data_IF_699983062050
#
_entry.id   IF_699983062050
#
_cell.length_a   1.000
_cell.length_b   1.000
_cell.length_c   1.000
_cell.angle_alpha   90.00
_cell.angle_beta   90.00
_cell.angle_gamma   90.00
#
_symmetry.space_group_name_H-M   'P 1'
#
loop_
_entity.id
_entity.type
_entity.pdbx_description
1 polymer ?
#
# COMPACT_ATOMS: atom_id res chain seq x y z
N UNK A 1 47.29 -54.42 -13.41
CA UNK A 1 45.58 -54.69 -13.90
C UNK A 1 45.31 -52.94 -13.24
N UNK A 2 44.95 -52.14 -14.22
CA UNK A 2 44.00 -51.77 -14.89
C UNK A 2 42.24 -51.76 -14.57
N UNK A 3 41.45 -51.30 -14.04
CA UNK A 3 40.94 -50.01 -15.10
C UNK A 3 40.66 -48.85 -13.86
N UNK A 4 40.66 -47.64 -14.47
CA UNK A 4 39.91 -46.10 -14.43
C UNK A 4 38.61 -45.98 -14.82
N UNK A 5 37.71 -45.86 -14.36
CA UNK A 5 36.02 -45.50 -14.71
C UNK A 5 35.66 -44.21 -13.80
N UNK A 6 35.31 -43.28 -14.96
CA UNK A 6 34.79 -42.32 -14.94
C UNK A 6 33.52 -42.76 -15.06
N UNK A 7 32.02 -42.23 -14.79
CA UNK A 7 30.97 -42.02 -14.70
C UNK A 7 30.52 -41.19 -14.39
N UNK A 8 29.40 -40.23 -15.31
CA UNK A 8 29.50 -39.01 -15.25
C UNK A 8 27.77 -38.66 -14.85
N UNK A 9 27.45 -37.53 -14.40
CA UNK A 9 26.07 -37.34 -14.19
C UNK A 9 24.70 -38.29 -14.47
N UNK A 10 24.06 -38.26 -13.79
CA UNK A 10 22.61 -38.16 -14.14
C UNK A 10 21.94 -37.64 -12.90
N UNK A 11 21.11 -36.69 -13.10
CA UNK A 11 20.11 -35.77 -12.60
C UNK A 11 18.64 -36.96 -13.11
N UNK A 12 17.81 -36.90 -12.68
CA UNK A 12 16.11 -37.35 -13.31
C UNK A 12 15.08 -37.82 -11.60
N UNK A 13 14.61 -36.88 -10.71
CA UNK A 13 13.43 -36.42 -10.65
C UNK A 13 12.72 -37.97 -10.26
N UNK A 14 12.06 -37.70 -8.99
CA UNK A 14 10.50 -38.40 -9.04
C UNK A 14 9.46 -37.43 -7.72
N UNK A 15 8.68 -36.73 -8.06
CA UNK A 15 7.99 -36.34 -6.78
C UNK A 15 6.88 -37.28 -6.23
N UNK A 16 7.00 -37.03 -5.12
CA UNK A 16 5.52 -37.32 -4.53
C UNK A 16 5.54 -36.85 -3.27
N UNK A 17 4.67 -35.89 -2.55
CA UNK A 17 4.14 -35.74 -1.14
C UNK A 17 3.43 -36.93 -0.01
N UNK A 18 3.55 -35.70 1.31
CA UNK A 18 3.07 -35.83 2.44
C UNK A 18 3.08 -35.02 3.66
N UNK A 19 2.69 -33.85 3.26
CA UNK A 19 2.08 -33.16 4.47
C UNK A 19 2.26 -33.85 6.21
N UNK A 20 3.13 -32.81 7.01
CA UNK A 20 2.98 -32.19 8.13
C UNK A 20 3.86 -31.29 8.53
N UNK A 21 3.33 -29.62 8.46
CA UNK A 21 3.50 -28.68 9.40
C UNK A 21 3.08 -28.63 10.14
N UNK A 22 3.36 -29.07 11.70
CA UNK A 22 3.35 -28.57 12.69
C UNK A 22 4.10 -27.09 13.12
N UNK A 23 3.03 -26.03 13.47
CA UNK A 23 3.26 -25.51 14.65
C UNK A 23 5.17 -25.17 15.21
N UNK A 24 5.54 -23.41 14.24
CA UNK A 24 5.82 -22.50 15.02
C UNK A 24 5.78 -21.35 14.26
N UNK A 25 4.93 -20.05 14.45
CA UNK A 25 5.50 -18.89 13.69
C UNK A 25 6.43 -18.53 14.45
N UNK A 26 7.50 -18.40 14.58
CA UNK A 26 8.62 -17.82 15.59
C UNK A 26 8.33 -16.45 14.49
N UNK A 27 8.34 -15.50 15.81
CA UNK A 27 8.18 -14.00 15.79
C UNK A 27 9.36 -13.58 14.28
N UNK A 28 8.94 -13.26 13.17
CA UNK A 28 9.68 -12.51 12.23
C UNK A 28 9.67 -11.15 12.81
N UNK A 29 11.03 -10.35 13.28
CA UNK A 29 11.59 -9.09 13.00
C UNK A 29 10.99 -8.75 11.85
N UNK A 30 9.97 -7.52 12.03
CA UNK A 30 8.94 -7.18 10.81
C UNK A 30 10.21 -5.70 11.67
N UNK A 31 10.82 -5.23 10.23
CA UNK A 31 11.84 -3.97 10.52
C UNK A 31 10.17 -3.20 10.07
N UNK A 32 10.74 -1.92 10.82
CA UNK A 32 9.20 -0.93 9.97
C UNK A 32 9.96 -0.02 9.39
N UNK A 33 9.95 -0.29 7.80
CA UNK A 33 10.64 0.71 6.98
C UNK A 33 9.97 1.73 7.13
N UNK A 34 10.33 3.06 7.68
CA UNK A 34 9.90 4.43 7.45
C UNK A 34 9.98 4.79 6.05
N UNK A 35 9.20 4.79 5.33
CA UNK A 35 8.80 5.35 4.41
C UNK A 35 8.58 6.85 4.02
N UNK A 36 9.98 7.63 3.62
CA UNK A 36 9.92 9.07 4.00
C UNK A 36 9.05 9.62 3.02
N UNK A 37 8.52 9.12 2.16
CA UNK A 37 7.10 9.79 0.97
C UNK A 37 5.63 9.53 1.51
N UNK A 38 5.31 9.00 2.44
CA UNK A 38 4.40 8.40 2.37
C UNK A 38 3.25 9.73 2.74
N UNK A 39 2.52 9.94 1.91
CA UNK A 39 1.69 11.03 2.30
C UNK A 39 0.83 10.33 3.93
N UNK A 40 0.92 10.54 5.18
CA UNK A 40 0.29 9.91 6.19
C UNK A 40 -0.90 10.89 6.38
N UNK A 41 -1.82 10.99 5.89
CA UNK A 41 -3.44 11.50 5.70
C UNK A 41 -3.90 10.70 6.62
N UNK A 42 -3.74 10.90 7.75
CA UNK A 42 -4.35 9.68 9.06
C UNK A 42 -6.02 9.67 8.25
N UNK A 43 -6.03 8.14 8.17
CA UNK A 43 -7.27 7.71 8.36
C UNK A 43 -8.10 8.11 7.94
N UNK A 44 -8.31 8.39 6.15
CA UNK A 44 -9.73 9.05 5.41
C UNK A 44 -10.86 7.73 5.71
N UNK A 45 -11.39 8.16 6.93
CA UNK A 45 -12.55 7.32 7.39
C UNK A 45 -13.60 7.18 6.24
N UNK A 46 -13.56 6.22 5.61
CA UNK A 46 -14.65 5.43 5.18
C UNK A 46 -16.00 5.14 5.38
N UNK A 47 -17.41 5.44 5.32
CA UNK A 47 -18.50 5.09 6.06
C UNK A 47 -18.88 4.07 6.34
N UNK A 48 -18.52 3.79 7.67
CA UNK A 48 -18.30 2.85 8.40
C UNK A 48 -19.74 1.79 8.19
N UNK A 49 -19.97 0.50 7.65
CA UNK A 49 -21.24 -0.44 7.77
C UNK A 49 -20.29 -1.54 8.57
N UNK A 50 -19.97 -1.61 9.80
CA UNK A 50 -20.11 -2.44 10.48
C UNK A 50 -21.52 -3.22 11.41
N UNK A 51 -21.84 -4.16 10.99
CA UNK A 51 -23.17 -5.28 11.66
C UNK A 51 -22.66 -5.29 12.90
N UNK A 52 -21.17 -5.98 13.43
CA UNK A 52 -21.42 -6.30 14.44
C UNK A 52 -20.65 -4.71 15.64
N UNK A 53 -21.11 -4.73 16.66
CA UNK A 53 -20.20 -3.77 17.75
C UNK A 53 -19.08 -4.17 18.46
N UNK A 54 -18.84 -5.77 18.14
CA UNK A 54 -17.73 -6.03 19.11
C UNK A 54 -16.51 -5.53 17.61
N UNK A 55 -16.55 -5.67 16.38
CA UNK A 55 -16.33 -5.37 14.95
C UNK A 55 -15.81 -4.12 14.93
N UNK A 56 -16.75 -3.23 15.23
CA UNK A 56 -16.51 -1.60 15.67
C UNK A 56 -15.29 -1.32 16.43
N UNK A 57 -15.84 -1.83 17.81
CA UNK A 57 -14.89 -1.78 19.23
C UNK A 57 -13.26 -2.05 18.67
N UNK A 58 -12.93 -3.20 18.37
CA UNK A 58 -11.75 -4.33 17.57
C UNK A 58 -11.35 -3.00 16.85
N UNK A 59 -11.89 -2.54 15.54
CA UNK A 59 -11.53 -1.89 14.83
C UNK A 59 -11.01 -0.91 15.22
N UNK A 60 -12.03 0.27 16.09
CA UNK A 60 -11.48 1.39 16.80
C UNK A 60 -10.12 1.00 17.61
N UNK A 61 -9.84 0.28 18.21
CA UNK A 61 -8.92 -0.33 19.13
C UNK A 61 -7.65 -0.30 18.29
N UNK A 62 -7.82 -1.03 17.33
CA UNK A 62 -6.33 -1.17 16.14
C UNK A 62 -6.12 0.32 15.40
N UNK A 63 -7.07 1.09 15.41
CA UNK A 63 -6.85 2.65 14.94
C UNK A 63 -6.26 3.34 15.85
N UNK A 64 -6.86 3.02 17.49
CA UNK A 64 -5.65 3.68 18.87
C UNK A 64 -4.50 2.92 18.76
N UNK A 65 -4.11 2.12 18.50
CA UNK A 65 -2.48 1.81 18.53
C UNK A 65 -1.96 2.06 17.18
N UNK A 66 -2.65 2.42 15.77
CA UNK A 66 -2.10 2.46 15.01
C UNK A 66 -1.37 4.26 15.23
N UNK A 67 -1.97 5.36 16.10
CA UNK A 67 -1.99 6.63 16.63
C UNK A 67 -0.84 6.67 17.21
N UNK A 68 -0.36 5.49 18.38
CA UNK A 68 1.06 5.23 18.48
C UNK A 68 1.94 4.49 18.14
N UNK A 69 1.88 4.26 16.75
CA UNK A 69 2.82 3.95 15.99
C UNK A 69 3.28 2.15 16.71
N UNK A 70 2.00 1.47 17.30
CA UNK A 70 2.17 0.23 18.07
C UNK A 70 1.55 -0.77 16.51
N UNK A 71 1.96 -0.72 15.54
CA UNK A 71 1.40 -1.88 14.46
C UNK A 71 1.14 -2.68 14.86
N UNK A 72 2.01 -3.78 15.21
CA UNK A 72 1.85 -5.65 16.01
C UNK A 72 0.45 -5.41 16.63
N UNK A 73 0.43 -4.03 17.42
CA UNK A 73 -0.92 -4.44 18.34
C UNK A 73 -2.28 -4.01 17.51
N UNK A 74 -2.05 -3.09 16.31
CA UNK A 74 -3.30 -3.13 15.59
C UNK A 74 -3.33 -3.69 14.17
N UNK A 75 -2.41 -4.91 13.91
CA UNK A 75 -2.37 -5.70 13.35
C UNK A 75 -3.56 -6.88 14.12
N UNK A 76 -3.28 -7.28 15.49
CA UNK A 76 -4.09 -8.07 16.15
C UNK A 76 -5.57 -8.09 16.35
N UNK A 77 -5.59 -6.72 16.44
CA UNK A 77 -7.06 -6.07 16.93
C UNK A 77 -8.03 -6.01 15.29
N UNK A 78 -7.05 -6.08 14.04
CA UNK A 78 -7.90 -5.83 12.82
C UNK A 78 -8.11 -7.58 12.20
N UNK A 79 -7.00 -8.11 13.05
CA UNK A 79 -7.34 -10.00 12.32
C UNK A 79 -8.40 -10.62 13.16
N UNK A 80 -8.61 -10.04 14.62
CA UNK A 80 -9.79 -10.44 15.21
C UNK A 80 -11.33 -9.25 14.78
N UNK A 81 -11.39 -8.70 13.77
CA UNK A 81 -12.27 -8.14 13.38
C UNK A 81 -12.21 -8.88 12.44
N UNK A 82 -11.39 -9.05 11.59
CA UNK A 82 -11.91 -9.62 10.13
C UNK A 82 -12.30 -11.05 10.56
N UNK A 83 -12.11 -11.77 11.50
CA UNK A 83 -12.28 -13.60 11.93
C UNK A 83 -13.88 -13.12 11.99
N UNK A 84 -14.63 -12.29 12.22
CA UNK A 84 -15.69 -11.83 12.86
C UNK A 84 -16.33 -11.18 11.45
N UNK A 85 -16.15 -10.33 10.64
CA UNK A 85 -16.49 -9.58 9.47
C UNK A 85 -15.64 -9.71 8.33
N UNK A 86 -15.19 -11.25 7.85
CA UNK A 86 -13.84 -11.08 6.60
C UNK A 86 -13.96 -10.38 5.69
N UNK A 87 -15.34 -10.20 4.98
CA UNK A 87 -15.72 -9.38 3.98
C UNK A 87 -15.67 -7.96 3.98
N UNK A 88 -15.66 -7.19 5.29
CA UNK A 88 -15.61 -6.05 5.31
C UNK A 88 -14.91 -4.83 5.38
N UNK A 89 -14.85 -4.28 4.16
CA UNK A 89 -14.17 -3.58 3.22
C UNK A 89 -13.51 -2.66 4.25
N UNK A 90 -13.89 -1.96 4.86
CA UNK A 90 -12.93 -1.10 6.64
C UNK A 90 -11.52 -1.85 6.62
N UNK A 91 -12.33 -2.72 7.35
CA UNK A 91 -10.92 -4.06 8.54
C UNK A 91 -10.28 -3.94 6.94
N UNK A 92 -10.76 -4.75 5.89
CA UNK A 92 -9.81 -5.45 4.72
C UNK A 92 -8.67 -4.03 4.43
N UNK A 93 -9.18 -2.85 4.80
CA UNK A 93 -8.37 -1.83 3.77
C UNK A 93 -7.25 -1.16 5.45
N UNK A 94 -7.96 -1.21 6.45
CA UNK A 94 -7.16 -1.14 7.59
C UNK A 94 -6.06 -2.40 7.63
N UNK A 95 -6.09 -3.60 7.04
CA UNK A 95 -5.73 -4.27 7.41
C UNK A 95 -4.31 -3.87 6.28
N UNK A 96 -4.80 -3.42 4.97
CA UNK A 96 -3.69 -3.27 3.72
C UNK A 96 -2.45 -2.08 4.61
N UNK A 97 -3.59 -1.44 5.01
CA UNK A 97 -2.33 -0.03 5.42
C UNK A 97 -1.63 -0.36 6.82
N UNK A 98 -1.83 -1.61 7.52
CA UNK A 98 -0.65 -2.07 8.41
C UNK A 98 0.13 -2.63 7.86
N UNK A 99 -0.12 -3.33 6.60
CA UNK A 99 0.87 -4.44 5.85
C UNK A 99 1.46 -3.24 5.10
N UNK A 100 1.42 -2.27 4.52
CA UNK A 100 1.91 -1.37 3.88
C UNK A 100 2.65 -0.50 4.91
N UNK A 101 2.73 -0.12 5.98
CA UNK A 101 3.55 0.60 6.60
C UNK A 101 4.68 -0.66 7.59
N UNK A 102 4.10 -1.68 7.64
CA UNK A 102 5.14 -2.90 7.77
C UNK A 102 5.96 -3.33 6.66
N UNK A 103 5.92 -2.94 5.28
CA UNK A 103 7.14 -2.79 4.39
C UNK A 103 6.52 -4.02 3.53
N UNK A 104 4.97 -4.88 3.91
CA UNK A 104 5.14 -6.20 2.99
C UNK A 104 3.87 -5.18 1.81
N UNK A 105 4.36 -4.77 0.62
CA UNK A 105 3.78 -4.10 -0.35
C UNK A 105 2.95 -5.10 -0.91
N UNK A 106 3.22 -6.58 -1.38
CA UNK A 106 2.21 -7.60 -1.94
C UNK A 106 0.94 -8.12 -1.33
N UNK A 107 1.26 -7.97 0.07
CA UNK A 107 0.21 -8.41 1.41
C UNK A 107 -0.73 -7.43 1.71
N UNK A 108 -0.04 -6.07 1.71
CA UNK A 108 -1.48 -4.61 1.10
C UNK A 108 -1.96 -4.54 0.32
N UNK A 109 -1.79 -4.69 -1.39
CA UNK A 109 -1.95 -4.84 -2.36
C UNK A 109 -3.14 -5.45 -2.44
N UNK A 110 -3.05 -7.17 -1.66
CA UNK A 110 -3.99 -8.35 -1.48
C UNK A 110 -4.97 -7.69 -0.84
N UNK A 111 -4.83 -7.31 0.20
CA UNK A 111 -6.04 -6.77 1.13
C UNK A 111 -6.77 -5.22 0.54
N UNK A 112 -6.10 -4.26 -0.02
CA UNK A 112 -6.44 -3.34 -0.71
C UNK A 112 -7.42 -4.13 -1.99
N UNK A 113 -6.64 -4.65 -2.76
CA UNK A 113 -7.52 -5.46 -3.69
C UNK A 113 -8.95 -6.17 -3.41
N UNK A 114 -9.35 -6.73 -2.23
CA UNK A 114 -10.20 -7.86 -1.55
C UNK A 114 -11.04 -6.40 -0.95
N UNK A 115 -10.62 -5.74 -0.68
CA UNK A 115 -11.61 -4.26 0.28
C UNK A 115 -12.24 -3.71 -1.15
N UNK A 116 -11.14 -3.34 -2.32
CA UNK A 116 -11.94 -2.49 -3.55
C UNK A 116 -13.20 -3.91 -3.84
N UNK A 117 -13.20 -5.23 -3.71
CA UNK A 117 -13.97 -5.56 -4.53
C UNK A 117 -15.25 -5.82 -3.52
N UNK A 118 -15.26 -5.72 -2.56
CA UNK A 118 -16.52 -6.10 -1.52
C UNK A 118 -17.29 -4.75 -1.13
N UNK A 119 -17.36 -3.73 -1.40
CA UNK A 119 -18.13 -2.45 -1.22
C UNK A 119 -17.45 -1.23 -1.98
N UNK A 120 -18.62 -0.46 -2.18
CA UNK A 120 -18.68 0.34 -3.12
C UNK A 120 -18.30 1.50 -1.90
N UNK A 121 -18.82 1.26 -0.51
CA UNK A 121 -18.63 2.57 0.25
C UNK A 121 -17.11 3.10 0.84
N UNK A 122 -15.87 1.96 0.60
CA UNK A 122 -14.41 2.42 0.60
C UNK A 122 -13.23 2.41 -0.41
N UNK A 123 -14.26 2.31 -1.58
CA UNK A 123 -13.51 1.62 -2.58
C UNK A 123 -12.81 2.49 -3.05
N UNK A 124 -13.05 4.01 -3.41
CA UNK A 124 -12.03 5.01 -3.03
C UNK A 124 -10.65 5.15 -2.79
N UNK A 125 -11.17 4.59 -1.70
CA UNK A 125 -9.51 4.42 -0.64
C UNK A 125 -8.69 3.36 -1.13
N UNK A 126 -9.36 2.56 -1.34
CA UNK A 126 -8.52 1.14 -1.43
C UNK A 126 -8.42 1.54 -2.88
N UNK A 127 -8.83 1.99 -3.82
CA UNK A 127 -8.01 2.20 -5.08
C UNK A 127 -7.39 2.92 -5.23
N UNK A 128 -7.13 4.06 -4.41
CA UNK A 128 -5.95 4.80 -3.93
C UNK A 128 -4.92 4.19 -3.27
N UNK A 129 -4.95 3.73 -2.32
CA UNK A 129 -3.84 2.84 -1.71
C UNK A 129 -3.37 1.36 -2.47
N UNK A 130 -4.24 0.86 -3.40
CA UNK A 130 -3.85 0.18 -4.37
C UNK A 130 -2.90 1.10 -5.48
N UNK A 131 -2.95 2.02 -5.90
CA UNK A 131 -2.35 3.25 -6.43
C UNK A 131 -0.96 3.40 -6.02
N UNK A 132 -0.84 3.74 -4.41
CA UNK A 132 0.67 3.68 -4.01
C UNK A 132 1.27 2.97 -3.62
N UNK A 133 0.55 1.23 -3.69
CA UNK A 133 1.20 -0.25 -3.51
C UNK A 133 2.12 -0.48 -4.96
N UNK A 134 1.12 -0.54 -6.04
CA UNK A 134 1.76 -0.49 -7.40
C UNK A 134 2.64 0.54 -7.53
N UNK A 135 2.62 1.97 -7.30
CA UNK A 135 3.91 2.77 -7.63
C UNK A 135 5.20 2.07 -6.69
N UNK A 136 5.03 1.43 -5.41
CA UNK A 136 6.22 1.08 -4.60
C UNK A 136 7.09 -0.12 -5.52
N UNK A 137 5.57 -1.04 -6.28
CA UNK A 137 6.61 -2.37 -6.70
C UNK A 137 6.70 -2.10 -7.78
N UNK A 138 6.68 -0.48 -8.01
CA UNK A 138 7.02 -0.22 -9.80
C UNK A 138 6.91 -0.79 -10.57
N UNK A 139 5.68 -0.97 -10.64
CA UNK A 139 4.09 -1.87 -11.62
C UNK A 139 3.62 -0.70 -11.96
N UNK A 140 4.30 0.88 -12.29
CA UNK A 140 4.24 2.39 -12.68
C UNK A 140 2.54 2.04 -14.02
N UNK A 141 2.34 1.10 -14.71
CA UNK A 141 0.97 1.36 -15.59
C UNK A 141 0.09 0.92 -15.23
N UNK A 142 0.16 0.12 -14.13
CA UNK A 142 -1.24 -0.60 -13.07
C UNK A 142 -1.40 0.71 -12.14
N UNK A 143 -0.28 1.36 -11.75
CA UNK A 143 -0.75 2.29 -10.88
C UNK A 143 -1.09 3.64 -11.66
N UNK A 144 -0.74 3.93 -12.61
CA UNK A 144 -1.53 4.78 -13.25
C UNK A 144 -3.00 5.06 -13.76
N UNK A 145 -3.08 3.16 -14.11
CA UNK A 145 -4.50 2.74 -14.59
C UNK A 145 -5.42 3.22 -13.21
N UNK A 146 -4.95 2.75 -12.06
CA UNK A 146 -6.29 2.54 -10.79
C UNK A 146 -6.00 3.92 -10.23
N UNK A 147 -5.51 4.66 -10.61
CA UNK A 147 -5.21 6.44 -10.66
C UNK A 147 -6.31 7.44 -10.71
N UNK A 148 -5.78 6.68 -12.16
CA UNK A 148 -7.04 7.49 -12.96
C UNK A 148 -8.12 6.93 -13.33
N UNK A 149 -8.60 5.79 -12.52
CA UNK A 149 -10.30 5.11 -12.04
C UNK A 149 -10.36 5.93 -10.69
N UNK A 150 -9.59 6.23 -9.81
CA UNK A 150 -9.65 6.77 -8.67
C UNK A 150 -10.38 8.35 -9.32
N UNK A 151 -9.44 9.38 -10.25
CA UNK A 151 -10.25 10.69 -10.62
C UNK A 151 -11.77 10.45 -11.50
N UNK A 152 -12.26 9.25 -11.89
CA UNK A 152 -13.03 9.55 -12.94
C UNK A 152 -13.98 8.79 -12.04
N UNK A 153 -14.10 8.53 -10.80
CA UNK A 153 -15.16 7.85 -9.79
C UNK A 153 -15.27 8.57 -8.54
N UNK A 154 -14.41 9.75 -8.46
CA UNK A 154 -14.50 10.39 -7.50
C UNK A 154 -15.26 11.81 -7.95
N UNK A 155 -15.94 12.20 -6.84
CA UNK A 155 -16.26 14.29 -6.66
C UNK A 155 -15.68 14.37 -5.83
N UNK A 156 -14.78 14.09 -5.02
CA UNK A 156 -14.12 14.57 -3.60
C UNK A 156 -12.90 15.23 -4.14
N UNK A 157 -12.63 16.52 -3.78
CA UNK A 157 -11.55 16.92 -4.14
C UNK A 157 -10.30 16.59 -3.32
N UNK A 158 -10.16 16.47 -1.96
CA UNK A 158 -9.59 15.62 -1.57
C UNK A 158 -8.70 14.71 -2.22
N UNK A 159 -10.11 13.25 -2.65
CA UNK A 159 -9.43 12.15 -3.12
C UNK A 159 -8.62 12.43 -4.78
N UNK A 160 -9.23 13.55 -5.14
CA UNK A 160 -9.05 13.76 -6.80
C UNK A 160 -7.49 14.25 -6.26
N UNK A 161 -7.11 15.66 -5.47
CA UNK A 161 -5.50 16.22 -5.38
C UNK A 161 -4.91 14.81 -4.13
N UNK A 162 -5.60 13.94 -4.19
CA UNK A 162 -4.11 12.76 -3.47
C UNK A 162 -4.12 12.27 -4.83
N UNK A 163 -4.64 11.40 -6.09
CA UNK A 163 -4.49 10.82 -6.97
C UNK A 163 -3.67 11.93 -7.52
N UNK A 164 -3.97 12.57 -7.92
CA UNK A 164 -3.11 13.55 -8.91
C UNK A 164 -1.55 13.79 -8.49
N UNK A 165 -1.15 13.95 -6.85
CA UNK A 165 -0.43 14.00 -6.21
C UNK A 165 0.81 12.92 -6.56
N UNK A 166 0.33 11.41 -6.04
CA UNK A 166 0.34 10.69 -6.42
C UNK A 166 0.89 9.77 -7.77
N UNK A 167 0.27 10.52 -9.13
CA UNK A 167 0.57 10.21 -10.38
C UNK A 167 1.60 11.49 -10.53
N UNK A 168 1.62 12.76 -10.03
CA UNK A 168 2.84 13.36 -10.89
C UNK A 168 4.25 12.67 -10.04
N UNK A 169 4.42 12.10 -8.84
CA UNK A 169 5.31 10.99 -8.39
C UNK A 169 5.21 9.84 -8.98
N UNK A 170 4.78 8.97 -9.53
CA UNK A 170 4.84 8.45 -10.58
C UNK A 170 5.50 8.82 -11.85
N UNK A 171 5.06 9.82 -12.32
CA UNK A 171 6.04 10.51 -13.26
C UNK A 171 6.99 11.23 -13.09
N UNK A 172 7.66 11.53 -12.38
CA UNK A 172 8.64 11.88 -11.79
C UNK A 172 9.56 10.35 -11.34
N UNK A 173 8.76 9.42 -10.89
CA UNK A 173 9.85 8.07 -10.58
C UNK A 173 10.23 7.54 -12.03
N UNK A 174 9.43 7.99 -13.38
CA UNK A 174 10.03 7.35 -14.58
C UNK A 174 10.47 8.55 -15.33
N UNK A 175 11.07 9.69 -14.51
CA UNK A 175 11.45 10.74 -15.47
C UNK A 175 10.94 11.17 -16.31
N UNK A 176 9.61 11.56 -16.37
CA UNK A 176 8.65 12.26 -16.55
C UNK A 176 8.12 13.58 -16.03
N UNK A 177 9.08 14.06 -16.08
CA UNK A 177 9.47 15.31 -15.23
C UNK A 177 8.26 16.52 -15.27
N UNK A 178 8.18 16.54 -16.79
CA UNK A 178 7.30 17.89 -16.99
C UNK A 178 5.80 17.63 -17.17
N UNK A 179 5.80 16.39 -17.22
CA UNK A 179 4.17 15.61 -16.90
C UNK A 179 4.12 15.78 -15.63
N UNK A 180 4.71 15.06 -14.63
CA UNK A 180 4.92 15.58 -13.35
C UNK A 180 4.84 16.84 -12.51
N UNK A 181 5.48 17.73 -13.86
CA UNK A 181 4.98 19.32 -12.86
C UNK A 181 4.00 19.79 -13.52
N UNK A 182 3.19 19.60 -14.35
CA UNK A 182 2.10 20.02 -15.02
C UNK A 182 0.90 19.49 -14.07
N UNK A 183 0.90 18.38 -13.58
CA UNK A 183 -0.30 17.58 -12.94
C UNK A 183 0.08 18.77 -11.29
N UNK A 184 1.75 18.87 -10.65
CA UNK A 184 1.51 18.80 -9.63
C UNK A 184 1.29 20.37 -9.02
N UNK A 185 1.58 21.32 -10.64
CA UNK A 185 1.22 22.99 -10.65
C UNK A 185 -0.40 22.92 -10.48
N UNK A 186 -1.37 22.36 -10.70
CA UNK A 186 -2.62 21.91 -10.29
C UNK A 186 -3.40 22.05 -8.80
N UNK A 187 -2.13 21.13 -8.69
CA UNK A 187 -2.75 20.70 -6.84
C UNK A 187 -2.05 21.74 -5.46
N UNK A 188 -0.99 21.94 -6.25
CA UNK A 188 0.08 23.05 -5.24
C UNK A 188 -0.51 23.94 -4.15
N UNK A 189 -1.45 24.15 -4.90
CA UNK A 189 -2.35 25.75 -3.88
C UNK A 189 -3.23 24.54 -3.25
N UNK A 190 -3.91 23.61 -3.13
CA UNK A 190 -4.57 22.85 -2.15
C UNK A 190 -3.93 22.14 -1.17
N UNK A 191 -2.67 21.66 -1.85
CA UNK A 191 -2.16 21.09 -1.07
C UNK A 191 -0.92 21.91 0.11
N UNK A 192 -0.86 23.08 -0.36
CA UNK A 192 -0.34 24.13 0.42
C UNK A 192 -1.17 24.21 1.78
N UNK A 193 -2.53 23.53 1.87
CA UNK A 193 -3.51 23.90 2.98
C UNK A 193 -3.20 22.96 3.97
N UNK A 194 -2.55 22.10 4.19
CA UNK A 194 -2.36 20.71 4.08
C UNK A 194 -0.56 21.03 5.14
N UNK A 195 -0.73 21.72 6.28
CA UNK A 195 0.80 22.09 7.04
C UNK A 195 1.63 20.63 7.27
N UNK A 196 0.84 19.59 7.65
CA UNK A 196 1.18 18.19 7.41
C UNK A 196 2.08 17.50 6.88
N UNK A 197 1.51 17.66 5.57
CA UNK A 197 2.66 17.68 4.14
C UNK A 197 3.79 18.52 3.60
N UNK A 198 3.72 20.36 4.29
CA UNK A 198 4.83 20.50 4.36
C UNK A 198 6.16 20.38 3.57
N UNK A 199 6.76 19.35 4.59
CA UNK A 199 8.01 18.43 4.61
C UNK A 199 8.05 17.59 3.53
N UNK A 200 7.24 17.05 2.77
CA UNK A 200 7.04 16.32 1.75
C UNK A 200 7.11 16.53 0.31
N UNK A 201 6.41 18.12 0.52
CA UNK A 201 6.16 18.91 -0.67
C UNK A 201 7.23 19.29 -1.20
N UNK A 202 8.03 20.09 -0.09
CA UNK A 202 9.36 20.79 -0.32
C UNK A 202 10.46 19.63 -1.08
N UNK A 203 10.32 18.46 -0.14
CA UNK A 203 11.33 17.41 -0.93
C UNK A 203 11.12 16.97 -2.64
N UNK A 204 9.68 16.70 -2.68
CA UNK A 204 9.23 16.41 -3.78
C UNK A 204 9.71 17.63 -5.12
N UNK A 205 9.27 18.83 -4.26
CA UNK A 205 9.44 19.96 -5.02
C UNK A 205 11.04 20.02 -5.43
N UNK A 206 11.94 19.90 -4.93
CA UNK A 206 13.26 20.02 -5.23
C UNK A 206 13.86 18.72 -6.35
N UNK A 207 12.86 17.81 -5.74
CA UNK A 207 13.49 16.36 -7.50
C UNK A 207 12.77 16.63 -8.20
N UNK A 208 11.86 17.10 -8.09
CA UNK A 208 10.79 17.76 -9.80
C UNK A 208 11.74 18.75 -10.03
N UNK A 209 12.19 19.61 -9.25
CA UNK A 209 12.85 21.03 -10.20
C UNK A 209 14.28 20.00 -10.52
N UNK A 210 14.65 19.57 -9.93
CA UNK A 210 16.19 18.70 -10.54
C UNK A 210 15.93 18.10 -11.78
N UNK A 211 14.94 17.31 -11.64
CA UNK A 211 14.36 16.43 -12.86
C UNK A 211 14.19 17.17 -14.27
N UNK A 212 13.67 18.22 -14.20
CA UNK A 212 13.00 19.20 -14.86
C UNK A 212 14.25 20.18 -15.47
N UNK A 213 15.52 20.38 -14.72
CA UNK A 213 16.89 20.82 -15.00
C UNK A 213 17.71 19.72 -15.72
N UNK A 214 17.58 18.45 -15.17
CA UNK A 214 18.67 17.60 -15.97
C UNK A 214 19.76 17.95 -15.38
N UNK A 215 20.03 18.37 -14.08
CA UNK A 215 20.80 17.91 -12.68
C UNK A 215 20.65 16.32 -12.42
N UNK A 216 21.15 15.13 -12.90
CA UNK A 216 21.69 14.12 -12.71
C UNK A 216 22.63 14.18 -11.48
#
# INVERSE_FOLDING_TARGET
>A
MRITFYILLLVLISCSDKNRSDGKMTERHIEIIQREDSIDLDIIHGYDIFKNQEVRDLNNLGIEYIRKNEYRAAEKEFIAAFRLEPNNPTILNNLGNIYQKIGTEKMALEYYTDSFKSSDSTYINAAYNMGISYCNLKEYEKSEEILKYVLNHTSDKTWQMLAKYTLSRLYLNQNRCEEAREIYKVIKTDLNQYSKLQLNQQKFEIRLENCVQQRI
#
